data_IF_796468250524
#
_entry.id   IF_796468250524
#
_cell.length_a   1.000
_cell.length_b   1.000
_cell.length_c   1.000
_cell.angle_alpha   90.00
_cell.angle_beta   90.00
_cell.angle_gamma   90.00
#
_symmetry.space_group_name_H-M   'P 1'
#
loop_
_entity.id
_entity.type
_entity.pdbx_description
1 polymer ?
#
# COMPACT_ATOMS: atom_id res chain seq x y z
N UNK A 1 13.15 16.95 -2.29
CA UNK A 1 12.66 16.07 -1.31
C UNK A 1 13.47 15.29 -0.54
N UNK A 2 12.98 14.55 0.60
CA UNK A 2 13.63 13.31 1.19
C UNK A 2 12.73 12.50 2.23
N UNK A 3 12.99 11.14 2.21
CA UNK A 3 12.27 10.03 3.18
C UNK A 3 12.62 10.65 4.65
N UNK A 4 11.14 10.62 5.33
CA UNK A 4 10.86 10.81 6.73
C UNK A 4 10.79 8.76 7.45
N UNK A 5 11.64 8.72 7.89
CA UNK A 5 11.62 7.65 9.02
C UNK A 5 10.27 7.64 9.71
N UNK A 6 9.54 6.48 9.84
CA UNK A 6 7.98 6.24 10.08
C UNK A 6 7.94 5.27 11.46
N UNK A 7 8.78 3.85 11.34
CA UNK A 7 8.97 2.70 12.17
C UNK A 7 10.78 2.80 11.58
N UNK A 8 11.15 2.37 12.40
CA UNK A 8 12.35 1.38 12.43
C UNK A 8 12.77 0.65 11.30
N UNK A 9 13.56 1.07 10.04
CA UNK A 9 13.58 0.61 8.90
C UNK A 9 12.67 0.73 7.74
N UNK A 10 11.95 1.75 8.00
CA UNK A 10 10.67 1.86 7.16
C UNK A 10 10.40 3.45 6.99
N UNK A 11 10.79 3.81 5.87
CA UNK A 11 10.77 5.17 5.26
C UNK A 11 9.47 5.68 4.38
N UNK A 12 9.32 6.91 4.72
CA UNK A 12 8.19 7.14 3.97
C UNK A 12 8.62 8.64 3.29
N UNK A 13 8.40 8.38 1.50
CA UNK A 13 8.34 9.47 0.46
C UNK A 13 7.04 10.14 0.60
N UNK A 14 6.59 11.79 1.15
CA UNK A 14 5.61 12.57 0.79
C UNK A 14 5.71 12.96 -0.43
N UNK A 15 4.84 12.71 -1.26
CA UNK A 15 4.72 13.76 -2.59
C UNK A 15 3.19 14.33 -1.70
N UNK A 16 2.53 15.59 -2.85
CA UNK A 16 1.70 16.74 -2.72
C UNK A 16 0.09 15.69 -2.33
N UNK A 17 -0.07 14.64 -2.86
CA UNK A 17 -1.12 14.00 -3.17
C UNK A 17 -1.13 12.28 -3.01
N UNK A 18 -0.16 11.52 -2.83
CA UNK A 18 0.32 10.44 -2.12
C UNK A 18 1.84 10.04 -1.65
N UNK A 19 1.79 9.14 -1.30
CA UNK A 19 2.84 8.25 -0.33
C UNK A 19 3.54 7.41 -1.11
N UNK A 20 4.97 7.28 -0.82
CA UNK A 20 5.26 5.72 -1.13
C UNK A 20 6.54 5.15 0.40
N UNK A 21 6.56 4.26 0.32
CA UNK A 21 7.20 3.66 1.90
C UNK A 21 8.31 2.64 0.56
N UNK A 22 9.59 2.90 1.78
CA UNK A 22 10.78 2.05 1.28
C UNK A 22 10.94 1.27 2.55
N UNK A 23 11.34 0.02 2.51
CA UNK A 23 11.47 -0.80 3.83
C UNK A 23 13.06 -1.32 3.13
N UNK A 24 14.01 -1.03 4.31
CA UNK A 24 14.85 -1.50 3.79
C UNK A 24 15.47 -2.66 4.99
N UNK A 25 14.95 -3.12 5.84
CA UNK A 25 15.05 -4.51 6.85
C UNK A 25 13.94 -5.70 6.63
N UNK A 26 14.08 -5.85 5.23
CA UNK A 26 13.47 -7.45 4.80
C UNK A 26 14.07 -8.51 4.96
N UNK A 27 13.61 -9.71 5.25
CA UNK A 27 14.66 -10.78 5.20
C UNK A 27 15.37 -11.20 4.35
N UNK A 28 15.41 -10.70 2.91
CA UNK A 28 16.51 -11.40 1.55
C UNK A 28 17.51 -9.72 1.70
N UNK A 29 17.93 -8.27 2.65
CA UNK A 29 18.64 -7.41 2.85
C UNK A 29 18.04 -6.40 1.85
N UNK A 30 16.95 -6.89 0.77
CA UNK A 30 17.19 -6.22 0.21
C UNK A 30 16.49 -4.77 0.03
N UNK A 31 16.15 -3.54 -0.24
CA UNK A 31 15.32 -2.04 -0.43
C UNK A 31 14.17 -2.91 -1.48
N UNK A 32 13.46 -2.37 -0.84
CA UNK A 32 11.89 -2.73 -1.11
C UNK A 32 11.01 -1.39 -1.01
N UNK A 33 10.82 -0.95 -2.58
CA UNK A 33 9.66 -0.17 -2.50
C UNK A 33 8.26 -0.14 -2.83
N UNK A 34 7.23 0.07 -1.88
CA UNK A 34 5.65 -0.24 -2.06
C UNK A 34 5.34 1.20 -2.95
N UNK A 35 4.63 0.76 -4.11
CA UNK A 35 4.05 2.02 -4.98
C UNK A 35 5.11 2.81 -5.64
N UNK A 36 4.96 3.53 -6.42
CA UNK A 36 5.87 4.46 -6.96
C UNK A 36 5.16 5.65 -7.29
N UNK A 37 4.49 6.25 -6.56
CA UNK A 37 3.66 7.89 -7.20
C UNK A 37 3.27 7.92 -8.40
N UNK A 38 2.69 8.94 -8.69
CA UNK A 38 2.22 9.41 -9.91
C UNK A 38 3.73 9.67 -10.83
N UNK A 39 3.33 9.33 -12.55
CA UNK A 39 4.46 10.01 -13.29
C UNK A 39 5.07 11.26 -13.45
N UNK A 40 4.49 11.91 -13.02
CA UNK A 40 5.43 13.44 -12.80
C UNK A 40 6.63 13.05 -11.57
N UNK A 41 6.25 12.72 -10.93
CA UNK A 41 7.17 12.36 -9.41
C UNK A 41 8.17 11.57 -9.69
N UNK A 42 8.29 10.62 -10.93
CA UNK A 42 9.30 9.84 -11.03
C UNK A 42 10.42 10.08 -11.08
N UNK A 43 11.14 10.94 -11.96
CA UNK A 43 12.22 11.51 -11.22
C UNK A 43 12.69 12.23 -10.00
N UNK A 44 12.02 12.74 -9.76
CA UNK A 44 11.83 12.91 -7.81
C UNK A 44 12.61 11.84 -6.86
N UNK A 45 11.47 10.93 -6.87
CA UNK A 45 11.27 9.81 -6.15
C UNK A 45 12.64 9.18 -6.61
N UNK A 46 12.89 8.95 -8.28
CA UNK A 46 14.48 8.15 -8.38
C UNK A 46 15.83 8.79 -7.83
N UNK A 47 15.51 10.43 -7.66
CA UNK A 47 16.62 10.92 -7.33
C UNK A 47 16.89 11.14 -5.59
N UNK A 48 15.54 10.64 -4.62
CA UNK A 48 15.53 10.80 -3.34
C UNK A 48 16.15 9.30 -3.07
N UNK A 49 15.53 7.53 -3.83
CA UNK A 49 15.70 6.51 -3.75
C UNK A 49 17.41 6.55 -3.60
N UNK A 50 18.28 7.01 -4.74
CA UNK A 50 19.51 7.36 -4.96
C UNK A 50 20.42 7.81 -4.03
N UNK A 51 19.90 9.05 -3.45
CA UNK A 51 20.37 9.67 -2.71
C UNK A 51 20.77 8.87 -1.27
N UNK A 52 19.76 8.61 -0.74
CA UNK A 52 18.82 8.15 0.59
C UNK A 52 19.27 6.42 1.15
N UNK A 53 19.17 6.04 0.05
CA UNK A 53 18.85 4.44 0.02
C UNK A 53 19.79 3.41 -1.45
N UNK A 54 20.65 4.09 -1.38
CA UNK A 54 21.26 4.04 -2.47
C UNK A 54 20.82 2.80 -3.81
N UNK A 55 19.69 3.11 -3.91
CA UNK A 55 18.77 2.18 -4.91
C UNK A 55 17.50 1.46 -4.47
N UNK A 56 16.90 0.73 -4.86
CA UNK A 56 16.02 -0.71 -5.08
C UNK A 56 16.09 -1.47 -5.45
N UNK A 57 15.69 -2.90 -5.13
CA UNK A 57 16.30 -4.16 -5.61
C UNK A 57 15.48 -4.57 -5.68
N UNK A 58 13.54 -4.06 -5.64
CA UNK A 58 12.37 -4.58 -5.97
C UNK A 58 11.09 -3.57 -5.18
N UNK A 59 10.53 -3.79 -6.15
CA UNK A 59 9.17 -2.91 -6.12
C UNK A 59 7.97 -3.94 -5.73
N UNK A 60 6.75 -3.59 -5.37
CA UNK A 60 5.68 -4.17 -4.99
C UNK A 60 4.84 -3.09 -5.44
N UNK A 61 3.83 -3.32 -6.51
CA UNK A 61 2.85 -2.26 -6.46
C UNK A 61 1.58 -3.03 -5.74
N UNK A 62 0.75 -2.26 -5.24
CA UNK A 62 -0.78 -2.41 -4.08
C UNK A 62 -1.57 -2.25 -5.18
N UNK A 63 -1.58 -1.63 -6.21
CA UNK A 63 -3.11 -1.65 -6.91
C UNK A 63 -2.76 -1.22 -8.51
N UNK A 64 -3.47 -1.00 -9.47
CA UNK A 64 -3.64 -0.07 -10.94
C UNK A 64 -3.87 1.38 -11.44
N UNK A 65 -4.50 1.88 -9.42
CA UNK A 65 -4.37 3.14 -9.92
C UNK A 65 -3.14 3.62 -10.27
N UNK A 66 -3.53 4.84 -11.04
CA UNK A 66 -1.68 5.94 -11.65
C UNK A 66 -1.17 6.89 -10.53
N UNK A 67 -1.45 6.73 -9.36
CA UNK A 67 -0.89 7.15 -8.14
C UNK A 67 -0.11 6.67 -7.74
N UNK A 68 0.01 5.58 -8.18
CA UNK A 68 0.39 4.04 -7.39
C UNK A 68 1.37 3.45 -8.51
N UNK A 69 1.55 3.58 -9.71
CA UNK A 69 2.50 3.23 -10.42
C UNK A 69 2.64 4.04 -11.89
N UNK A 70 2.41 5.23 -11.78
CA UNK A 70 2.54 6.00 -12.57
C UNK A 70 4.54 6.44 -12.74
N UNK A 71 5.18 6.61 -11.47
CA UNK A 71 6.55 6.88 -11.63
C UNK A 71 7.53 5.53 -12.09
N UNK A 72 6.84 4.16 -12.57
CA UNK A 72 7.79 3.02 -12.18
C UNK A 72 8.50 2.84 -13.47
N UNK A 73 8.30 3.43 -14.91
CA UNK A 73 8.94 3.50 -15.62
C UNK A 73 10.56 4.21 -15.48
N UNK A 74 10.45 4.70 -14.76
CA UNK A 74 11.69 6.04 -13.95
C UNK A 74 11.72 5.21 -12.83
N UNK A 75 11.75 4.67 -12.23
CA UNK A 75 12.16 3.37 -11.14
C UNK A 75 13.15 2.36 -11.86
N UNK A 76 11.88 1.73 -12.79
CA UNK A 76 12.85 0.27 -13.84
C UNK A 76 14.11 0.94 -14.33
N UNK A 77 13.92 2.07 -15.16
CA UNK A 77 14.93 2.39 -16.35
C UNK A 77 16.04 2.76 -15.23
N UNK A 78 15.67 3.59 -13.60
CA UNK A 78 17.17 3.48 -12.93
C UNK A 78 17.99 2.44 -12.31
N UNK A 79 17.25 1.13 -11.98
CA UNK A 79 17.14 0.60 -10.75
C UNK A 79 17.36 -1.22 -11.94
N UNK A 80 16.26 -1.03 -12.30
CA UNK A 80 16.23 -2.66 -12.65
C UNK A 80 15.67 -3.60 -11.53
N UNK A 81 14.97 -3.03 -10.89
CA UNK A 81 14.47 -3.48 -9.27
C UNK A 81 13.44 -5.18 -10.49
N UNK A 82 13.32 -5.71 -9.38
CA UNK A 82 12.59 -7.13 -9.22
C UNK A 82 10.55 -6.46 -8.94
N UNK A 83 9.68 -6.42 -10.34
CA UNK A 83 8.64 -6.00 -9.74
C UNK A 83 7.78 -7.36 -9.28
N UNK A 84 7.14 -7.09 -8.29
CA UNK A 84 5.99 -8.13 -7.99
C UNK A 84 4.10 -7.00 -7.95
N UNK A 85 3.59 -7.60 -8.65
CA UNK A 85 2.35 -6.74 -8.85
C UNK A 85 0.70 -7.76 -8.50
N UNK A 86 -0.41 -7.07 -8.41
CA UNK A 86 -1.55 -8.47 -8.31
C UNK A 86 -1.71 -9.08 -9.56
N UNK A 87 -1.76 -10.60 -9.33
CA UNK A 87 -2.57 -11.10 -10.79
C UNK A 87 -3.72 -10.94 -11.27
N UNK A 88 -4.56 -10.45 -10.69
CA UNK A 88 -5.66 -10.15 -11.01
C UNK A 88 -6.19 -8.49 -11.26
N UNK A 89 -5.56 -7.66 -11.14
CA UNK A 89 -5.40 -6.82 -11.37
C UNK A 89 -5.02 -5.92 -12.84
N UNK A 90 -6.69 -6.02 -13.62
CA UNK A 90 -6.39 -5.93 -15.03
C UNK A 90 -6.08 -4.66 -15.20
N UNK A 91 -6.31 -3.54 -14.68
CA UNK A 91 -5.74 -2.22 -15.26
C UNK A 91 -4.61 -1.61 -15.16
N UNK A 92 -4.05 -2.36 -14.21
CA UNK A 92 -2.44 -1.77 -14.24
C UNK A 92 -1.80 -2.90 -15.50
N UNK A 93 -2.23 -4.00 -15.90
CA UNK A 93 -1.10 -4.61 -17.30
C UNK A 93 -2.25 -4.17 -18.32
N UNK A 94 -2.80 -3.28 -18.33
CA UNK A 94 -3.54 -2.24 -19.51
C UNK A 94 -2.73 -1.10 -19.45
N UNK A 95 -2.04 -0.40 -18.65
CA UNK A 95 -1.60 0.96 -18.35
C UNK A 95 0.46 0.71 -18.44
N UNK A 96 0.95 -0.86 -17.13
CA UNK A 96 2.27 -0.44 -17.34
C UNK A 96 2.97 -1.45 -18.69
N UNK A 97 4.12 -0.92 -19.19
CA UNK A 97 5.02 -1.48 -20.41
C UNK A 97 5.98 -2.72 -19.85
N UNK A 98 5.99 -2.48 -18.02
CA UNK A 98 6.75 -4.07 -17.59
C UNK A 98 5.78 -4.83 -16.86
N UNK A 99 6.40 -5.76 -17.64
CA UNK A 99 6.15 -7.80 -17.42
C UNK A 99 6.69 -7.51 -15.60
N UNK A 100 5.56 -7.57 -14.79
CA UNK A 100 6.33 -8.40 -13.33
C UNK A 100 6.75 -9.56 -13.12
N UNK A 101 7.97 -9.99 -12.69
CA UNK A 101 8.89 -10.57 -12.30
C UNK A 101 7.61 -11.56 -11.56
N UNK A 102 6.86 -10.92 -10.27
CA UNK A 102 6.20 -11.97 -9.91
C UNK A 102 4.44 -11.29 -9.90
N UNK A 103 3.85 -12.69 -10.47
CA UNK A 103 2.34 -12.27 -9.85
C UNK A 103 2.10 -12.54 -8.60
N UNK A 104 1.56 -11.88 -8.02
CA UNK A 104 0.66 -12.50 -6.19
C UNK A 104 -0.53 -12.43 -6.34
N UNK A 105 -1.21 -13.27 -5.27
CA UNK A 105 -2.57 -13.50 -5.40
C UNK A 105 -2.38 -13.44 -3.67
N UNK A 106 -3.78 -13.50 -2.94
CA UNK A 106 -4.14 -13.23 -1.74
C UNK A 106 -3.49 -14.46 -1.04
N UNK A 107 -3.03 -14.34 0.05
CA UNK A 107 -2.43 -15.16 1.05
C UNK A 107 -1.00 -15.46 0.88
N UNK A 108 -0.58 -15.26 -0.77
CA UNK A 108 1.14 -15.27 -0.91
C UNK A 108 1.90 -14.72 0.10
N UNK A 109 3.13 -14.72 0.29
CA UNK A 109 4.00 -14.43 1.16
C UNK A 109 5.40 -14.13 0.59
N UNK A 110 5.31 -12.66 0.00
CA UNK A 110 6.55 -12.06 -0.65
C UNK A 110 7.67 -11.84 0.63
N UNK A 111 9.00 -12.25 0.05
CA UNK A 111 9.85 -11.98 0.61
C UNK A 111 10.48 -12.78 2.19
N UNK A 112 9.34 -13.32 2.37
CA UNK A 112 9.49 -14.75 3.54
C UNK A 112 8.56 -13.80 4.88
N UNK A 113 8.14 -12.74 4.53
CA UNK A 113 7.40 -12.17 5.66
C UNK A 113 6.20 -10.80 5.31
N UNK A 114 6.27 -11.10 4.46
CA UNK A 114 5.23 -9.57 3.91
C UNK A 114 3.95 -9.99 3.36
N UNK A 115 3.02 -10.82 3.83
CA UNK A 115 1.61 -11.43 3.46
C UNK A 115 1.02 -10.85 3.02
N UNK A 116 0.56 -11.25 1.93
CA UNK A 116 -0.45 -9.88 0.69
C UNK A 116 -2.08 -10.60 1.15
N UNK A 117 -2.51 -9.25 1.37
CA UNK A 117 -4.00 -9.19 1.87
C UNK A 117 -4.64 -8.68 0.77
N UNK A 118 -5.68 -9.22 0.24
CA UNK A 118 -6.20 -8.76 -1.19
C UNK A 118 -7.89 -8.15 -0.26
N UNK A 119 -8.29 -7.35 -1.01
CA UNK A 119 -9.05 -6.03 -0.14
C UNK A 119 -9.80 -5.69 -1.26
N UNK A 120 -10.67 -6.38 -2.63
CA UNK A 120 -10.95 -5.90 -3.80
C UNK A 120 -12.21 -4.79 -3.25
N UNK A 121 -12.09 -3.61 -4.48
CA UNK A 121 -13.41 -3.42 -4.04
C UNK A 121 -13.12 -1.72 -4.64
N UNK A 122 -11.78 -1.29 -3.97
CA UNK A 122 -11.30 0.22 -4.70
C UNK A 122 -11.07 -0.14 -6.32
N UNK A 123 -10.01 -1.25 -6.20
CA UNK A 123 -9.55 -1.83 -7.65
C UNK A 123 -9.96 -3.20 -7.37
N UNK A 124 -9.34 -4.05 -8.24
CA UNK A 124 -9.95 -5.54 -8.20
C UNK A 124 -9.44 -6.19 -7.86
N UNK A 125 -7.56 -5.51 -7.41
CA UNK A 125 -6.15 -6.05 -7.37
C UNK A 125 -5.87 -5.76 -5.92
N UNK A 126 -6.64 -4.63 -5.70
CA UNK A 126 -6.40 -3.95 -4.36
C UNK A 126 -5.70 -4.75 -3.27
N UNK A 127 -4.37 -4.31 -2.70
CA UNK A 127 -3.53 -5.65 -1.58
C UNK A 127 -3.12 -4.51 -0.59
N UNK A 128 -3.45 -5.36 0.43
CA UNK A 128 -2.72 -4.53 1.71
C UNK A 128 -1.23 -5.64 1.96
N UNK A 129 -0.56 -4.79 2.77
CA UNK A 129 0.73 -6.00 2.57
C UNK A 129 1.08 -6.12 3.97
N UNK A 130 0.95 -6.72 4.97
CA UNK A 130 0.87 -7.44 6.18
C UNK A 130 2.83 -7.57 6.85
N UNK A 131 2.88 -6.66 7.09
CA UNK A 131 4.81 -7.47 7.68
C UNK A 131 4.32 -8.08 9.21
N UNK A 132 4.66 -9.50 9.04
CA UNK A 132 4.12 -10.25 9.99
C UNK A 132 4.42 -10.79 11.07
N UNK A 133 6.18 -10.15 11.00
CA UNK A 133 7.20 -10.24 12.38
C UNK A 133 7.15 -8.57 12.99
N UNK A 134 6.67 -7.54 12.28
CA UNK A 134 6.45 -6.44 13.33
C UNK A 134 4.48 -5.70 13.28
N UNK A 135 3.34 -6.83 13.47
CA UNK A 135 2.40 -6.51 13.17
C UNK A 135 1.95 -4.81 12.74
N UNK A 136 2.76 -4.79 11.31
CA UNK A 136 2.81 -3.80 10.34
C UNK A 136 1.78 -3.90 9.01
N UNK A 137 0.76 -3.21 8.84
CA UNK A 137 -0.51 -3.35 7.60
C UNK A 137 0.07 -1.57 7.12
N UNK A 138 0.78 -2.17 5.59
CA UNK A 138 0.83 -1.01 4.50
C UNK A 138 -1.03 -1.00 4.11
N UNK A 139 -1.17 -0.48 3.66
CA UNK A 139 -2.78 -0.60 3.32
C UNK A 139 -3.20 -0.80 1.72
N UNK A 140 -2.08 -0.16 0.98
CA UNK A 140 -2.43 0.27 -0.40
C UNK A 140 -3.67 0.99 -0.14
N UNK A 141 -4.84 1.44 -1.24
CA UNK A 141 -5.61 2.08 -0.65
C UNK A 141 -6.85 1.08 -0.26
N UNK A 142 -7.13 0.24 0.23
CA UNK A 142 -7.81 -0.33 1.17
C UNK A 142 -8.24 0.44 2.03
N UNK A 143 -7.50 1.29 2.68
CA UNK A 143 -7.62 2.07 3.82
C UNK A 143 -6.57 3.26 3.86
N UNK A 144 -8.05 4.42 4.20
CA UNK A 144 -7.11 5.70 4.20
C UNK A 144 -7.20 6.23 5.82
N UNK A 145 -6.46 7.32 6.24
CA UNK A 145 -6.49 8.02 7.21
C UNK A 145 -7.69 8.86 7.01
N UNK A 146 -8.43 8.77 8.45
CA UNK A 146 -9.56 9.95 8.23
C UNK A 146 -9.97 11.31 8.04
N UNK A 147 -8.45 11.81 8.65
CA UNK A 147 -8.10 13.27 8.27
C UNK A 147 -8.03 13.36 7.05
N UNK A 148 -8.03 12.91 5.73
CA UNK A 148 -7.88 12.81 4.08
C UNK A 148 -9.54 13.23 4.01
N UNK A 149 -10.68 12.72 4.63
CA UNK A 149 -11.99 13.67 5.05
C UNK A 149 -12.49 14.80 5.81
N UNK A 150 -11.37 15.42 6.20
CA UNK A 150 -11.53 16.41 7.33
C UNK A 150 -11.62 16.06 8.53
N UNK A 151 -11.86 14.57 8.97
CA UNK A 151 -11.65 14.44 10.18
C UNK A 151 -10.78 13.55 11.21
N UNK A 152 -10.90 14.40 12.63
CA UNK A 152 -9.35 13.63 13.22
C UNK A 152 -8.61 12.65 12.89
N UNK A 153 -7.25 13.00 12.60
CA UNK A 153 -5.96 11.81 12.52
C UNK A 153 -6.10 10.65 13.73
N UNK A 154 -5.64 9.58 13.02
CA UNK A 154 -5.66 8.67 13.92
C UNK A 154 -6.84 7.74 13.96
N UNK A 155 -7.38 7.95 13.04
CA UNK A 155 -8.83 6.90 12.38
C UNK A 155 -8.90 6.10 11.19
N UNK A 156 -9.41 5.27 10.95
CA UNK A 156 -9.38 4.74 9.54
C UNK A 156 -11.08 4.51 8.76
N UNK A 157 -10.90 4.58 7.44
CA UNK A 157 -11.86 4.64 6.92
C UNK A 157 -10.90 4.09 5.65
N UNK A 158 -12.33 3.59 4.75
CA UNK A 158 -12.23 3.11 3.30
C UNK A 158 -12.10 4.60 2.37
N UNK A 159 -11.21 4.36 1.32
CA UNK A 159 -11.34 5.36 0.33
C UNK A 159 -12.70 5.88 0.10
N UNK A 160 -12.83 7.41 -0.44
CA UNK A 160 -13.86 7.83 -0.70
C UNK A 160 -15.21 7.00 -2.33
N UNK A 161 -16.33 6.88 -1.96
CA UNK A 161 -17.06 6.20 -2.94
C UNK A 161 -16.56 6.52 -4.50
N UNK A 162 -16.33 8.07 -4.88
CA UNK A 162 -15.95 8.22 -5.89
C UNK A 162 -14.71 8.02 -6.62
N UNK A 163 -13.87 6.80 -5.69
CA UNK A 163 -12.28 6.34 -6.35
C UNK A 163 -12.48 4.73 -6.17
N UNK A 164 -13.73 3.93 -5.71
CA UNK A 164 -13.76 2.71 -5.73
C UNK A 164 -14.33 2.76 -7.01
N UNK A 165 -13.99 1.36 -7.60
CA UNK A 165 -14.85 0.51 -8.79
C UNK A 165 -16.43 -0.03 -7.95
N UNK A 166 -16.14 -0.78 -6.61
CA UNK A 166 -16.86 -0.91 -6.05
C UNK A 166 -17.35 -0.88 -4.45
N UNK A 167 -17.89 0.58 -4.53
CA UNK A 167 -17.83 0.39 -2.82
C UNK A 167 -18.49 -0.05 -1.68
N UNK A 168 -19.48 -0.63 -2.68
CA UNK A 168 -19.88 -1.76 -1.60
C UNK A 168 -18.92 -3.04 -0.63
N UNK A 169 -18.43 -2.93 -2.28
CA UNK A 169 -17.29 -4.52 -1.96
C UNK A 169 -15.62 -3.80 -1.07
N UNK A 170 -15.63 -2.60 -1.07
CA UNK A 170 -14.40 -1.81 -0.73
C UNK A 170 -14.80 -1.92 1.06
N UNK A 171 -15.91 -1.74 1.44
CA UNK A 171 -16.37 -1.62 2.79
C UNK A 171 -16.37 -2.97 3.44
N UNK A 172 -16.79 -3.82 2.59
CA UNK A 172 -17.73 -5.39 3.26
C UNK A 172 -15.89 -6.01 3.25
N UNK A 173 -15.21 -6.19 2.22
CA UNK A 173 -14.23 -6.53 2.09
C UNK A 173 -12.62 -6.16 3.30
N UNK A 174 -13.24 -5.07 3.95
CA UNK A 174 -12.17 -4.94 5.00
C UNK A 174 -12.07 -5.95 6.36
N UNK A 175 -13.62 -6.34 6.20
CA UNK A 175 -14.00 -7.42 7.42
C UNK A 175 -12.27 -8.46 7.92
N UNK A 176 -12.01 -8.49 6.15
CA UNK A 176 -10.66 -9.69 5.97
C UNK A 176 -9.81 -9.45 6.96
N UNK A 177 -9.50 -7.83 6.93
CA UNK A 177 -8.12 -7.41 7.78
C UNK A 177 -8.62 -8.20 9.28
N UNK A 178 -9.52 -8.12 9.81
CA UNK A 178 -9.77 -8.42 11.36
C UNK A 178 -9.25 -9.55 11.33
N UNK A 179 -9.27 -10.66 10.51
CA UNK A 179 -8.49 -11.72 11.01
C UNK A 179 -6.91 -11.55 11.10
N UNK A 180 -6.22 -10.59 10.53
CA UNK A 180 -4.45 -10.40 10.70
C UNK A 180 -4.76 -9.42 12.41
N UNK A 181 -3.65 -9.76 12.85
CA UNK A 181 -3.17 -8.88 14.09
C UNK A 181 -2.40 -8.19 13.58
N UNK A 182 -2.70 -6.76 13.49
CA UNK A 182 -1.70 -5.52 13.68
C UNK A 182 -1.77 -4.44 14.29
N UNK A 183 -0.44 -3.69 14.69
CA UNK A 183 -1.29 -2.75 16.14
C UNK A 183 -0.15 -1.33 15.48
N UNK A 184 -0.31 -1.25 13.74
CA UNK A 184 0.15 -0.06 13.47
C UNK A 184 0.09 0.04 11.26
N UNK A 185 -1.06 0.49 11.39
CA UNK A 185 -1.64 1.34 10.31
C UNK A 185 -0.89 2.32 8.69
N UNK A 186 -0.24 1.90 7.90
CA UNK A 186 0.49 3.18 7.17
C UNK A 186 -0.45 2.95 6.08
N UNK A 187 -0.69 4.24 5.87
CA UNK A 187 -1.82 4.58 4.46
C UNK A 187 -0.99 5.43 3.69
N UNK A 188 -1.48 5.46 2.04
CA UNK A 188 -1.27 6.28 1.25
C UNK A 188 -2.00 7.42 1.14
N UNK A 189 -2.59 7.80 1.63
CA UNK A 189 -3.62 9.08 1.70
C UNK A 189 -4.18 9.11 3.24
N UNK A 190 -3.66 10.62 3.84
CA UNK A 190 -4.19 10.90 5.54
C UNK A 190 -3.33 10.26 6.19
N UNK A 191 -3.27 10.45 7.66
CA UNK A 191 -2.34 10.11 8.75
C UNK A 191 -2.33 8.76 8.98
N UNK A 192 -1.29 8.42 8.76
CA UNK A 192 -0.83 6.89 9.99
C UNK A 192 -1.35 6.57 11.07
N UNK A 193 -1.94 5.87 11.46
CA UNK A 193 -2.36 5.08 12.39
C UNK A 193 -1.70 3.88 13.55
N UNK A 194 -1.36 4.55 14.43
CA UNK A 194 0.05 4.21 15.53
C UNK A 194 -0.71 3.63 16.70
N UNK A 195 -1.98 3.71 16.83
CA UNK A 195 -2.35 3.25 18.55
C UNK A 195 -3.85 2.94 17.82
N UNK A 196 -3.87 1.58 18.55
CA UNK A 196 -5.04 0.33 18.45
C UNK A 196 -6.06 0.73 17.23
N UNK A 197 -5.10 0.15 16.03
CA UNK A 197 -5.88 0.22 14.45
C UNK A 197 -6.78 -0.58 13.97
N UNK A 198 -6.63 -1.73 14.81
CA UNK A 198 -7.71 -2.99 14.49
C UNK A 198 -8.95 -3.03 15.40
N UNK A 199 -8.20 -2.25 16.96
CA UNK A 199 -10.08 -2.14 17.19
C UNK A 199 -10.63 -0.89 16.82
N UNK A 200 -9.76 0.33 15.90
CA UNK A 200 -10.80 1.43 15.49
C UNK A 200 -11.27 0.85 14.16
N UNK A 201 -10.78 0.14 13.52
CA UNK A 201 -11.05 -0.72 12.17
C UNK A 201 -12.58 -1.68 12.73
N UNK A 202 -12.41 -1.97 13.94
CA UNK A 202 -13.25 -3.16 14.02
C UNK A 202 -14.95 -2.46 14.96
N UNK A 203 -14.78 -1.40 15.28
CA UNK A 203 -15.40 -0.45 15.88
C UNK A 203 -16.06 0.90 14.51
N UNK A 204 -15.29 0.96 13.91
CA UNK A 204 -15.84 1.63 12.61
C UNK A 204 -16.86 0.81 11.92
N UNK A 205 -16.28 -0.64 11.89
CA UNK A 205 -17.49 -1.88 10.97
C UNK A 205 -18.64 -1.81 11.66
N UNK A 206 -18.27 -2.11 12.89
CA UNK A 206 -19.61 -2.31 13.92
C UNK A 206 -20.92 -1.55 14.09
N UNK A 207 -19.95 -0.13 14.12
CA UNK A 207 -21.16 1.08 13.41
C UNK A 207 -22.17 1.14 12.50
N UNK A 208 -22.06 -0.07 11.26
CA UNK A 208 -22.46 -0.27 10.10
C UNK A 208 -23.79 -1.03 10.08
N UNK A 209 -25.09 -0.68 10.12
CA UNK A 209 -25.78 -1.94 9.90
C UNK A 209 -26.09 -3.10 9.05
N UNK A 210 -24.90 -3.21 7.96
CA UNK A 210 -24.80 -4.25 7.54
C UNK A 210 -23.44 -5.05 7.98
N UNK A 211 -23.58 -6.13 8.58
CA UNK A 211 -22.26 -7.21 9.11
C UNK A 211 -22.59 -8.10 8.44
N UNK A 212 -21.57 -8.65 7.55
CA UNK A 212 -21.84 -9.61 6.59
C UNK A 212 -21.30 -10.92 7.17
N UNK A 213 -21.19 -10.89 8.79
CA UNK A 213 -20.31 -12.23 9.52
C UNK A 213 -21.66 -12.99 9.57
N UNK A 214 -21.05 -14.53 9.34
CA UNK A 214 -22.27 -15.33 9.88
C UNK A 214 -22.60 -15.72 11.30
#
# INVERSE_FOLDING_TARGET
MSAESVVDDISLIQFEHVRVYVLEDVPSGETTLIDTAFEENGEELVEVLREEFDGVDRVILTHGDHGHHGGLTHVMEAFSPTLAAPDNETKLYEAIEHEPDVRYEDGDVLDGNIEVVQVPGHTEGTSALLLRDRDILISGDALDGADRAGLPAGYLLPPPALFNDDHEAAEINLYDLLQYDFDTVLVFHGSNVFENPKEKLDDFLAEREWDPRP
#
